data_IF_105577574735
#
_entry.id   IF_105577574735
#
_cell.length_a   1.000
_cell.length_b   1.000
_cell.length_c   1.000
_cell.angle_alpha   90.00
_cell.angle_beta   90.00
_cell.angle_gamma   90.00
#
_symmetry.space_group_name_H-M   'P 1'
#
loop_
_entity.id
_entity.type
_entity.pdbx_description
1 polymer ?
#
# COMPACT_ATOMS: atom_id res chain seq x y z
N UNK A 1 20.60 46.19 -8.41
CA UNK A 1 21.03 45.41 -9.60
C UNK A 1 20.68 43.57 -9.29
N UNK A 2 20.66 43.24 -8.06
CA UNK A 2 20.74 41.62 -8.70
C UNK A 2 18.81 41.37 -8.72
N UNK A 3 18.11 41.95 -8.21
CA UNK A 3 16.21 42.25 -8.30
C UNK A 3 16.43 42.07 -9.76
N UNK A 4 16.91 42.93 -10.84
CA UNK A 4 16.85 43.25 -11.89
C UNK A 4 17.48 41.73 -12.73
N UNK A 5 18.66 41.60 -11.86
CA UNK A 5 19.48 40.43 -13.01
C UNK A 5 18.81 38.43 -12.61
N UNK A 6 18.19 39.05 -11.68
CA UNK A 6 17.14 37.68 -10.97
C UNK A 6 16.02 37.43 -12.10
N UNK A 7 15.56 37.96 -13.07
CA UNK A 7 14.95 37.75 -14.14
C UNK A 7 15.35 37.26 -15.71
N UNK A 8 16.80 37.21 -14.93
CA UNK A 8 17.44 36.36 -16.36
C UNK A 8 18.41 35.24 -15.83
N UNK A 9 18.50 35.29 -14.66
CA UNK A 9 18.93 33.97 -13.67
C UNK A 9 20.59 34.36 -13.67
N UNK A 10 20.91 35.61 -13.66
CA UNK A 10 22.21 36.08 -13.25
C UNK A 10 22.53 36.88 -12.31
N UNK A 11 23.78 36.64 -11.64
CA UNK A 11 23.52 37.31 -10.15
C UNK A 11 24.86 38.09 -10.34
N UNK A 12 25.23 39.34 -9.87
CA UNK A 12 26.26 40.24 -9.43
C UNK A 12 26.94 40.19 -7.93
N UNK A 13 28.09 40.00 -7.43
CA UNK A 13 28.40 40.31 -6.69
C UNK A 13 30.17 40.70 -6.94
N UNK A 14 30.70 41.09 -6.06
CA UNK A 14 32.27 41.91 -5.54
C UNK A 14 32.95 40.77 -5.22
N UNK A 15 34.38 40.57 -6.37
CA UNK A 15 35.32 39.38 -5.70
C UNK A 15 36.34 40.00 -4.47
N UNK A 16 36.40 39.21 -3.93
CA UNK A 16 37.79 39.72 -3.33
C UNK A 16 38.80 41.28 -3.33
N UNK A 17 39.10 40.80 -5.04
CA UNK A 17 39.78 41.89 -5.46
C UNK A 17 38.79 43.44 -5.69
N UNK A 18 37.42 43.12 -5.80
CA UNK A 18 36.68 44.17 -5.76
C UNK A 18 36.05 44.41 -7.26
N UNK A 19 36.09 43.43 -7.95
CA UNK A 19 35.76 43.11 -9.21
C UNK A 19 34.78 42.97 -9.43
N UNK A 20 33.56 43.36 -10.26
CA UNK A 20 32.23 42.85 -10.57
C UNK A 20 32.43 41.74 -11.10
N UNK A 21 31.78 40.68 -10.57
CA UNK A 21 31.56 39.11 -11.27
C UNK A 21 30.05 39.45 -11.24
N UNK A 22 29.37 38.77 -12.59
CA UNK A 22 28.52 38.37 -13.11
C UNK A 22 28.72 36.95 -13.32
N UNK A 23 27.65 35.97 -12.49
CA UNK A 23 27.16 34.15 -12.46
C UNK A 23 25.95 34.03 -13.33
N UNK A 24 26.17 33.15 -13.83
CA UNK A 24 24.51 32.64 -14.33
C UNK A 24 24.50 31.89 -13.76
N UNK A 25 23.21 31.66 -12.90
CA UNK A 25 22.49 30.59 -12.29
C UNK A 25 21.47 29.59 -13.67
N UNK A 26 21.47 29.89 -14.43
CA UNK A 26 21.44 29.26 -15.55
C UNK A 26 21.99 28.28 -16.50
N UNK A 27 22.12 26.78 -16.46
CA UNK A 27 22.63 25.70 -17.34
C UNK A 27 21.85 25.37 -18.39
N UNK A 28 20.86 26.09 -18.70
CA UNK A 28 19.85 25.61 -19.93
C UNK A 28 20.23 26.54 -21.19
N UNK A 29 20.37 28.23 -20.49
CA UNK A 29 21.01 28.55 -21.94
C UNK A 29 21.90 30.45 -20.64
N UNK A 30 22.99 29.87 -21.46
CA UNK A 30 23.56 31.56 -20.82
C UNK A 30 23.75 32.62 -21.61
N UNK A 31 22.96 33.38 -21.09
CA UNK A 31 23.16 34.95 -22.17
C UNK A 31 24.62 35.77 -21.80
N UNK A 32 25.36 35.79 -22.31
CA UNK A 32 26.69 36.33 -22.89
C UNK A 32 26.45 37.96 -22.91
N UNK A 33 26.96 38.54 -21.71
CA UNK A 33 27.05 39.97 -21.66
C UNK A 33 28.06 40.83 -23.20
N UNK A 34 27.31 41.24 -23.45
CA UNK A 34 28.31 41.85 -24.89
C UNK A 34 29.22 42.75 -24.40
N UNK A 35 30.26 43.11 -25.59
CA UNK A 35 31.00 44.33 -25.02
C UNK A 35 31.42 45.04 -24.08
N UNK A 36 31.94 45.03 -23.13
CA UNK A 36 32.22 45.88 -22.23
C UNK A 36 33.00 46.92 -22.61
N UNK A 37 32.52 48.32 -22.95
CA UNK A 37 33.48 49.33 -23.34
C UNK A 37 34.08 50.33 -22.20
N UNK A 38 35.30 50.28 -22.01
CA UNK A 38 35.25 51.87 -21.16
C UNK A 38 36.29 52.29 -21.86
N UNK A 39 35.41 53.78 -22.57
CA UNK A 39 35.99 55.00 -22.79
C UNK A 39 37.31 55.84 -22.87
N UNK A 40 37.99 55.11 -21.60
CA UNK A 40 39.68 55.42 -21.12
C UNK A 40 39.38 55.98 -19.56
N UNK A 41 40.62 56.58 -18.96
CA UNK A 41 40.99 56.81 -17.59
C UNK A 41 40.40 57.89 -17.53
N UNK A 42 39.26 58.10 -16.53
CA UNK A 42 38.85 59.34 -16.08
C UNK A 42 37.26 59.16 -16.62
N UNK A 43 36.23 59.50 -15.33
CA UNK A 43 34.79 59.84 -14.99
C UNK A 43 34.18 59.20 -16.21
N UNK A 44 34.45 58.31 -17.40
CA UNK A 44 33.53 58.09 -18.38
C UNK A 44 32.32 56.43 -17.88
N UNK A 45 31.67 56.76 -18.37
CA UNK A 45 30.16 55.96 -18.61
C UNK A 45 30.27 54.79 -19.12
N UNK A 46 30.65 53.62 -18.29
CA UNK A 46 30.51 52.19 -18.90
C UNK A 46 29.36 51.95 -19.69
N UNK A 47 29.88 51.43 -20.93
CA UNK A 47 28.48 51.09 -21.39
C UNK A 47 28.60 49.46 -21.79
N UNK A 48 27.16 48.79 -22.00
CA UNK A 48 27.52 47.36 -22.43
C UNK A 48 26.71 47.43 -23.30
N UNK A 49 27.97 46.59 -24.43
CA UNK A 49 27.30 46.53 -25.69
C UNK A 49 25.69 45.47 -25.56
N UNK A 50 25.04 45.03 -26.90
CA UNK A 50 23.58 44.53 -27.02
C UNK A 50 23.84 42.84 -26.30
N UNK A 51 23.00 42.62 -25.34
CA UNK A 51 23.41 41.11 -25.04
C UNK A 51 22.92 40.02 -26.64
N UNK A 52 23.49 39.29 -26.43
CA UNK A 52 23.71 38.61 -27.35
C UNK A 52 22.57 37.20 -26.97
N UNK A 53 21.49 37.13 -27.85
CA UNK A 53 20.68 35.72 -27.56
C UNK A 53 21.36 34.57 -26.87
N UNK A 54 20.94 34.06 -25.69
CA UNK A 54 21.07 32.76 -25.11
C UNK A 54 21.62 31.50 -25.85
N UNK A 55 22.64 31.05 -25.77
CA UNK A 55 22.75 29.78 -26.16
C UNK A 55 22.88 28.36 -25.69
N UNK A 56 22.22 27.82 -25.70
CA UNK A 56 21.91 26.58 -25.07
C UNK A 56 23.20 25.48 -25.25
N UNK A 57 23.82 25.02 -23.84
CA UNK A 57 24.70 23.94 -23.93
C UNK A 57 24.25 22.92 -24.12
N UNK A 58 24.46 22.02 -25.57
CA UNK A 58 24.06 20.73 -26.15
C UNK A 58 24.24 19.75 -25.12
N UNK A 59 25.41 19.45 -24.72
CA UNK A 59 25.57 18.75 -23.51
C UNK A 59 24.63 18.26 -22.60
N UNK A 60 24.13 19.83 -21.71
CA UNK A 60 23.40 19.91 -20.62
C UNK A 60 22.01 19.35 -21.11
N UNK A 61 21.76 19.94 -22.41
CA UNK A 61 20.30 19.20 -23.05
C UNK A 61 19.76 18.03 -23.24
N UNK A 62 21.63 17.46 -23.73
CA UNK A 62 21.22 16.42 -24.27
C UNK A 62 20.97 14.90 -22.96
N UNK A 63 21.50 15.74 -21.96
CA UNK A 63 21.54 14.90 -20.69
C UNK A 63 19.95 14.92 -19.62
N UNK A 64 19.38 15.75 -19.73
CA UNK A 64 18.06 16.43 -19.50
C UNK A 64 16.98 15.51 -20.33
N UNK A 65 17.31 16.15 -21.55
CA UNK A 65 16.38 14.49 -22.61
C UNK A 65 16.32 13.52 -22.38
N UNK A 66 17.83 12.90 -22.02
CA UNK A 66 17.88 11.40 -21.64
C UNK A 66 17.19 11.02 -19.94
N UNK A 67 17.49 12.21 -18.96
CA UNK A 67 16.53 12.56 -17.63
C UNK A 67 15.29 12.05 -17.96
N UNK A 68 14.57 13.08 -18.48
CA UNK A 68 13.38 13.33 -19.21
C UNK A 68 12.57 11.64 -19.48
N UNK A 69 13.55 10.95 -20.39
CA UNK A 69 13.20 9.86 -21.13
C UNK A 69 13.09 8.79 -20.13
N UNK A 70 13.61 8.91 -19.16
CA UNK A 70 14.24 7.72 -17.77
C UNK A 70 13.35 7.88 -17.15
N UNK A 71 12.73 9.28 -16.64
CA UNK A 71 11.68 9.51 -16.14
C UNK A 71 10.28 9.58 -16.01
N UNK A 72 9.75 8.90 -17.31
CA UNK A 72 8.74 9.13 -18.65
C UNK A 72 8.96 7.69 -18.44
N UNK A 73 9.52 6.76 -18.58
CA UNK A 73 9.62 5.50 -18.45
C UNK A 73 9.28 4.92 -17.55
N UNK A 74 9.85 5.16 -15.76
CA UNK A 74 9.60 5.15 -14.65
C UNK A 74 7.74 5.35 -14.47
N UNK A 75 7.54 6.44 -15.07
CA UNK A 75 6.08 6.63 -14.67
C UNK A 75 5.32 5.96 -15.46
N UNK A 76 5.38 5.42 -16.38
CA UNK A 76 4.67 4.07 -17.24
C UNK A 76 4.77 3.32 -16.38
N UNK A 77 6.12 2.46 -16.21
CA UNK A 77 6.13 1.30 -15.20
C UNK A 77 5.02 1.40 -13.65
N UNK A 78 5.25 2.77 -13.18
CA UNK A 78 4.07 2.80 -12.07
C UNK A 78 2.78 2.97 -12.09
N UNK A 79 2.29 3.10 -13.71
CA UNK A 79 1.18 3.04 -14.10
C UNK A 79 0.79 1.26 -14.42
N UNK A 80 2.01 1.00 -15.30
CA UNK A 80 1.22 -0.69 -15.32
C UNK A 80 1.32 -1.44 -14.10
N UNK A 81 2.33 -0.86 -13.48
CA UNK A 81 2.45 -2.02 -12.09
C UNK A 81 1.22 -1.71 -11.39
N UNK A 82 0.55 -0.02 -10.90
CA UNK A 82 -0.86 0.20 -10.62
C UNK A 82 -1.86 -0.75 -11.30
N UNK A 83 -1.74 -0.97 -12.57
CA UNK A 83 -3.14 -1.56 -13.12
C UNK A 83 -2.84 -2.98 -13.02
N UNK A 84 -1.58 -3.46 -13.21
CA UNK A 84 -1.53 -4.98 -12.89
C UNK A 84 -1.18 -5.43 -11.50
N UNK A 85 -1.57 -4.43 -10.57
CA UNK A 85 -1.78 -5.03 -9.25
C UNK A 85 -3.14 -5.82 -8.62
N UNK A 86 -3.40 -6.83 -9.08
CA UNK A 86 -4.85 -7.56 -9.17
C UNK A 86 -4.69 -8.73 -8.19
N UNK A 87 -6.03 -8.53 -7.77
CA UNK A 87 -5.90 -10.22 -6.73
C UNK A 87 -7.20 -10.52 -7.09
N UNK A 88 -7.53 -11.87 -8.01
CA UNK A 88 -8.82 -12.41 -8.06
C UNK A 88 -9.94 -11.47 -8.42
N UNK A 89 -9.48 -10.42 -9.35
CA UNK A 89 -10.21 -9.64 -10.52
C UNK A 89 -10.61 -8.46 -9.31
N UNK A 90 -9.83 -7.99 -8.49
CA UNK A 90 -9.45 -6.85 -7.51
C UNK A 90 -8.63 -6.15 -7.32
N UNK A 91 -8.44 -4.80 -8.14
CA UNK A 91 -6.97 -3.51 -7.84
C UNK A 91 -7.56 -2.96 -6.99
N UNK A 92 -6.65 -2.77 -5.55
CA UNK A 92 -7.56 -1.72 -4.80
C UNK A 92 -6.52 -0.30 -5.65
N UNK A 93 -5.62 -0.49 -6.04
CA UNK A 93 -4.71 0.54 -6.67
C UNK A 93 -5.44 0.94 -7.74
N UNK A 94 -6.29 0.30 -8.73
CA UNK A 94 -7.09 0.85 -9.85
C UNK A 94 -8.22 1.30 -9.38
N UNK A 95 -8.74 1.32 -8.23
CA UNK A 95 -10.29 2.25 -7.99
C UNK A 95 -11.33 1.08 -7.76
N UNK A 96 -10.73 -0.24 -7.87
CA UNK A 96 -11.77 -1.01 -7.03
C UNK A 96 -12.06 -1.20 -5.57
N UNK A 97 -12.97 -1.62 -4.82
CA UNK A 97 -13.19 -1.49 -3.82
C UNK A 97 -13.02 -3.11 -3.19
N UNK A 98 -12.59 -3.69 -2.39
CA UNK A 98 -12.99 -4.85 -1.58
C UNK A 98 -13.79 -5.44 -0.15
N UNK A 99 -14.71 -5.60 -0.20
CA UNK A 99 -15.94 -5.89 1.12
C UNK A 99 -15.51 -7.37 1.25
N UNK A 100 -15.11 -7.56 2.46
CA UNK A 100 -14.84 -8.50 3.34
C UNK A 100 -15.79 -8.51 3.91
N UNK A 101 -16.57 -10.05 4.11
CA UNK A 101 -17.66 -10.63 5.05
C UNK A 101 -17.54 -11.15 6.34
N UNK A 102 -17.22 -11.16 7.36
CA UNK A 102 -16.95 -11.66 8.57
C UNK A 102 -18.16 -12.35 9.15
N UNK A 103 -19.69 -12.76 8.65
CA UNK A 103 -20.40 -13.38 9.29
C UNK A 103 -21.33 -13.99 8.19
N UNK A 104 -22.01 -14.97 8.29
CA UNK A 104 -22.71 -15.52 7.24
C UNK A 104 -23.92 -14.36 6.58
N UNK A 105 -24.38 -13.96 7.41
CA UNK A 105 -25.66 -12.96 7.25
C UNK A 105 -24.95 -11.56 6.52
N UNK A 106 -23.75 -11.12 6.31
CA UNK A 106 -23.23 -10.48 5.68
C UNK A 106 -23.27 -9.15 6.30
N UNK A 107 -23.81 -8.89 7.54
CA UNK A 107 -24.19 -7.35 8.39
C UNK A 107 -22.76 -7.24 9.17
N UNK A 108 -21.72 -8.09 9.32
CA UNK A 108 -20.61 -7.79 9.73
C UNK A 108 -19.81 -7.90 8.57
N UNK A 109 -18.97 -6.52 8.12
CA UNK A 109 -18.35 -6.65 6.93
C UNK A 109 -17.13 -5.78 7.12
N UNK A 110 -16.05 -5.49 6.38
CA UNK A 110 -14.99 -4.39 6.39
C UNK A 110 -15.02 -4.20 4.80
N UNK A 111 -15.35 -2.78 4.34
CA UNK A 111 -14.71 -2.74 3.46
C UNK A 111 -14.00 -1.75 2.79
N UNK A 112 -12.68 -2.15 2.35
CA UNK A 112 -11.71 -1.68 1.81
C UNK A 112 -11.51 -1.00 0.96
N UNK A 113 -11.54 0.21 1.24
CA UNK A 113 -11.89 1.25 -0.19
C UNK A 113 -11.04 1.46 -1.42
N UNK A 114 -10.92 1.33 -2.71
CA UNK A 114 -9.75 1.37 -3.70
C UNK A 114 -9.31 2.55 -3.95
N UNK A 115 -8.17 2.94 -4.20
CA UNK A 115 -7.61 4.44 -4.50
C UNK A 115 -7.08 3.70 -5.84
N UNK A 116 -7.26 5.09 -7.06
CA UNK A 116 -6.56 5.37 -8.36
C UNK A 116 -5.09 5.52 -7.90
N UNK A 117 -3.85 4.66 -8.02
CA UNK A 117 -2.44 5.35 -7.77
C UNK A 117 -1.87 5.11 -9.05
N UNK A 118 -2.24 4.99 -9.97
CA UNK A 118 -1.24 5.50 -11.52
C UNK A 118 -0.67 6.46 -11.55
N UNK A 119 0.16 6.79 -12.29
CA UNK A 119 0.61 8.46 -11.97
C UNK A 119 -0.32 9.29 -12.44
N UNK A 120 -1.06 9.48 -13.05
CA UNK A 120 -2.17 10.46 -13.41
C UNK A 120 -2.98 10.35 -11.56
N UNK A 121 -3.06 9.92 -11.26
CA UNK A 121 -3.70 10.08 -9.76
C UNK A 121 -2.80 10.41 -8.69
N UNK A 122 -1.75 9.58 -8.94
CA UNK A 122 -0.50 10.47 -7.81
C UNK A 122 -0.39 12.34 -8.56
N UNK A 123 -1.07 12.72 -9.26
CA UNK A 123 -0.16 13.71 -9.48
C UNK A 123 0.80 13.81 -10.48
N UNK A 124 1.63 12.70 -11.16
CA UNK A 124 2.54 12.66 -12.15
C UNK A 124 2.46 12.72 -13.30
N UNK A 125 2.40 13.65 -14.27
CA UNK A 125 2.74 13.84 -15.38
C UNK A 125 3.68 13.45 -16.10
N UNK A 126 3.26 12.90 -17.02
CA UNK A 126 4.59 12.71 -18.22
C UNK A 126 5.31 13.97 -18.39
N UNK A 127 6.97 14.38 -18.47
CA UNK A 127 7.59 15.16 -19.08
C UNK A 127 8.00 15.57 -20.19
N UNK A 128 8.34 16.82 -20.70
CA UNK A 128 8.49 17.06 -22.08
C UNK A 128 9.49 17.73 -22.64
N UNK A 129 10.32 16.68 -22.87
CA UNK A 129 11.91 17.05 -23.56
C UNK A 129 11.70 18.76 -23.68
N UNK A 130 12.81 19.68 -23.55
CA UNK A 130 13.26 20.87 -23.92
C UNK A 130 12.01 21.82 -23.17
N UNK A 131 11.08 21.69 -22.55
CA UNK A 131 10.09 21.85 -21.54
C UNK A 131 10.56 21.97 -19.91
N UNK A 132 10.67 20.71 -20.29
CA UNK A 132 10.87 20.49 -18.48
C UNK A 132 11.98 20.06 -18.27
N UNK A 133 12.17 19.39 -17.22
CA UNK A 133 14.13 19.64 -16.56
C UNK A 133 14.94 20.84 -17.57
N UNK A 134 14.06 21.55 -17.59
CA UNK A 134 15.20 22.53 -18.77
C UNK A 134 16.11 23.47 -17.75
N UNK A 135 16.01 23.71 -16.36
CA UNK A 135 16.66 24.37 -14.93
C UNK A 135 16.28 23.90 -13.80
N UNK A 136 17.16 24.49 -12.67
CA UNK A 136 16.97 23.89 -11.48
C UNK A 136 15.19 23.91 -11.08
N UNK A 137 14.81 24.56 -11.38
CA UNK A 137 13.47 25.40 -10.79
C UNK A 137 12.15 24.25 -11.44
N UNK A 138 12.27 23.55 -12.52
CA UNK A 138 11.72 23.30 -13.05
C UNK A 138 11.75 21.41 -12.32
N UNK A 139 13.13 21.24 -12.29
CA UNK A 139 13.33 19.84 -12.04
C UNK A 139 13.11 19.98 -10.38
N UNK A 140 13.27 20.95 -9.69
CA UNK A 140 12.89 20.64 -7.98
C UNK A 140 10.89 20.58 -7.82
N UNK A 141 11.18 21.38 -9.07
CA UNK A 141 8.72 21.12 -9.31
C UNK A 141 8.79 19.63 -9.08
N UNK A 142 9.77 18.93 -9.76
CA UNK A 142 9.28 17.15 -10.17
C UNK A 142 9.19 16.58 -8.83
N UNK A 143 10.40 16.64 -8.44
CA UNK A 143 11.28 16.17 -7.44
C UNK A 143 10.10 16.82 -5.88
N UNK A 144 9.44 17.81 -5.94
CA UNK A 144 8.25 18.03 -5.06
C UNK A 144 6.93 17.21 -5.35
N UNK A 145 6.55 17.05 -6.38
CA UNK A 145 5.67 15.90 -6.88
C UNK A 145 5.93 14.59 -6.72
N UNK A 146 7.21 14.26 -6.65
CA UNK A 146 7.68 12.90 -6.60
C UNK A 146 7.59 12.48 -4.60
N UNK A 147 7.91 13.91 -4.23
CA UNK A 147 7.90 13.74 -2.43
C UNK A 147 6.40 13.68 -1.72
N UNK A 148 5.41 14.22 -2.69
CA UNK A 148 4.56 14.46 -2.13
C UNK A 148 3.19 12.64 -3.01
N UNK A 149 4.05 12.05 -3.79
CA UNK A 149 3.14 10.82 -4.30
C UNK A 149 3.92 10.13 -3.37
N UNK A 150 4.57 9.78 -3.23
CA UNK A 150 5.88 8.95 -2.14
C UNK A 150 5.20 9.19 -0.80
N UNK A 151 4.76 10.02 -0.39
CA UNK A 151 4.18 10.22 1.12
C UNK A 151 2.65 9.81 1.03
N UNK A 152 2.11 9.68 -0.19
CA UNK A 152 0.27 9.42 -0.37
C UNK A 152 0.24 8.26 -0.19
N UNK A 153 1.62 7.42 -1.06
CA UNK A 153 1.92 6.06 -0.63
C UNK A 153 2.18 4.93 0.13
N UNK A 154 2.85 6.26 1.27
CA UNK A 154 2.86 5.60 2.27
C UNK A 154 2.16 5.81 3.10
N UNK A 155 1.11 6.61 3.37
CA UNK A 155 0.37 6.81 4.06
C UNK A 155 -1.37 5.72 3.47
N UNK A 156 -1.35 5.45 2.47
CA UNK A 156 -2.58 4.60 2.16
C UNK A 156 -1.23 3.09 2.38
N UNK A 157 -0.27 2.76 2.43
CA UNK A 157 0.15 1.50 2.81
C UNK A 157 0.28 1.43 4.27
N UNK A 158 0.21 2.20 4.91
CA UNK A 158 -0.39 2.67 6.56
C UNK A 158 -2.05 1.86 7.14
N UNK A 159 -2.84 2.66 5.64
CA UNK A 159 -4.45 2.32 6.21
C UNK A 159 -4.34 0.47 5.64
N UNK A 160 -3.89 0.25 4.45
CA UNK A 160 -4.03 -1.01 4.22
C UNK A 160 -3.33 -1.87 5.67
N UNK A 161 -2.14 -1.70 5.79
CA UNK A 161 -1.73 -2.45 6.96
C UNK A 161 -2.42 -2.33 8.42
N UNK A 162 -3.29 -1.43 8.69
CA UNK A 162 -4.22 -1.05 9.70
C UNK A 162 -5.55 -1.99 9.34
N UNK A 163 -5.87 -2.42 7.82
CA UNK A 163 -6.86 -2.95 8.01
C UNK A 163 -6.55 -4.76 8.10
N UNK A 164 -5.38 -4.88 7.46
CA UNK A 164 -4.83 -6.17 7.61
C UNK A 164 -4.98 -6.21 9.22
N UNK A 165 -4.34 -5.51 9.75
CA UNK A 165 -4.64 -6.36 11.32
C UNK A 165 -5.79 -6.15 11.66
N UNK A 166 -6.95 -5.60 11.25
CA UNK A 166 -8.35 -5.88 11.87
C UNK A 166 -8.67 -7.37 11.14
N UNK A 167 -8.30 -7.63 10.28
CA UNK A 167 -8.95 -9.06 9.45
C UNK A 167 -7.90 -10.39 9.96
N UNK A 168 -6.68 -10.14 10.92
CA UNK A 168 -6.08 -10.91 10.93
C UNK A 168 -6.92 -11.21 12.60
N UNK A 169 -6.88 -10.04 13.44
CA UNK A 169 -7.64 -9.97 14.93
C UNK A 169 -9.27 -10.78 14.59
N UNK A 170 -9.37 -10.85 13.27
CA UNK A 170 -11.15 -11.32 13.25
C UNK A 170 -11.12 -13.10 12.63
N UNK A 171 -9.65 -13.36 11.84
CA UNK A 171 -9.39 -14.52 11.51
C UNK A 171 -9.22 -15.59 12.99
N UNK A 172 -8.95 -14.70 14.08
CA UNK A 172 -8.19 -15.23 15.51
C UNK A 172 -9.33 -15.47 15.61
N UNK A 173 -9.77 -14.36 16.69
CA UNK A 173 -11.04 -14.77 17.17
C UNK A 173 -12.15 -15.95 16.78
N UNK A 174 -12.41 -15.98 15.17
CA UNK A 174 -13.27 -16.74 14.66
C UNK A 174 -12.95 -18.18 14.75
N UNK A 175 -11.66 -18.41 14.80
CA UNK A 175 -11.06 -19.37 14.84
C UNK A 175 -10.97 -20.04 16.15
N UNK A 176 -10.54 -19.22 17.46
CA UNK A 176 -10.77 -19.36 18.83
C UNK A 176 -12.57 -19.45 18.75
N UNK A 177 -13.21 -18.78 18.27
CA UNK A 177 -15.01 -18.89 18.04
C UNK A 177 -15.10 -20.48 18.34
N UNK A 178 -14.89 -20.66 17.00
CA UNK A 178 -15.29 -21.97 16.62
C UNK A 178 -14.50 -23.26 17.28
N UNK A 179 -13.38 -22.95 17.88
CA UNK A 179 -12.74 -24.39 18.56
C UNK A 179 -13.72 -24.52 19.85
N UNK A 180 -13.89 -23.09 20.30
CA UNK A 180 -14.79 -23.11 21.48
C UNK A 180 -16.62 -23.71 21.60
N UNK A 181 -16.88 -23.60 20.24
CA UNK A 181 -18.34 -23.86 19.90
C UNK A 181 -18.55 -25.32 19.69
N UNK A 182 -17.13 -26.15 18.67
CA UNK A 182 -17.00 -27.45 19.07
C UNK A 182 -16.71 -28.18 20.02
N UNK A 183 -16.05 -27.72 20.93
CA UNK A 183 -15.90 -28.26 22.69
C UNK A 183 -16.95 -27.89 22.80
N UNK A 184 -17.39 -26.99 23.07
CA UNK A 184 -19.24 -27.23 23.69
C UNK A 184 -19.95 -27.93 23.18
N UNK A 185 -19.93 -27.99 21.68
CA UNK A 185 -20.74 -28.90 21.05
C UNK A 185 -20.48 -30.50 21.18
N UNK A 186 -19.38 -31.07 21.50
CA UNK A 186 -18.60 -32.48 22.00
C UNK A 186 -19.40 -32.38 23.08
N UNK A 187 -18.90 -31.77 24.12
CA UNK A 187 -19.37 -32.17 25.42
C UNK A 187 -20.71 -31.96 25.75
N UNK A 188 -21.86 -31.19 25.04
CA UNK A 188 -23.48 -31.38 25.04
C UNK A 188 -23.77 -33.12 23.84
N UNK A 189 -22.83 -33.46 23.15
CA UNK A 189 -23.27 -34.48 22.32
C UNK A 189 -22.55 -35.77 22.67
N UNK A 190 -21.32 -35.76 23.53
CA UNK A 190 -20.72 -36.70 23.82
C UNK A 190 -21.27 -37.58 25.34
N UNK A 191 -21.57 -38.92 24.75
CA UNK A 191 -21.69 -39.64 26.14
C UNK A 191 -20.61 -40.14 27.26
N UNK A 192 -21.40 -39.74 28.37
CA UNK A 192 -20.07 -40.02 29.28
C UNK A 192 -20.07 -42.05 29.19
N UNK A 193 -18.51 -42.01 28.81
CA UNK A 193 -18.14 -43.43 28.51
C UNK A 193 -18.04 -44.13 30.03
N UNK A 194 -18.28 -43.75 30.79
CA UNK A 194 -17.99 -44.28 32.50
C UNK A 194 -19.48 -44.69 32.62
N UNK A 195 -20.41 -43.26 32.53
CA UNK A 195 -21.91 -43.83 32.51
C UNK A 195 -22.31 -44.70 31.66
N UNK A 196 -22.06 -44.78 30.80
CA UNK A 196 -22.78 -45.50 29.36
C UNK A 196 -22.16 -46.84 29.72
N UNK A 197 -20.78 -47.42 30.03
CA UNK A 197 -20.59 -48.44 30.73
C UNK A 197 -21.05 -49.21 32.04
N UNK A 198 -20.95 -48.45 32.73
CA UNK A 198 -22.11 -48.88 34.07
C UNK A 198 -23.42 -48.88 34.41
N UNK A 199 -24.06 -47.93 33.32
CA UNK A 199 -25.69 -48.37 32.98
C UNK A 199 -25.38 -49.96 31.49
N UNK A 200 -24.96 -49.68 31.01
CA UNK A 200 -24.57 -51.28 30.01
C UNK A 200 -24.01 -52.58 31.18
N UNK A 201 -23.30 -52.30 31.94
CA UNK A 201 -23.06 -53.48 32.71
C UNK A 201 -24.31 -54.07 33.46
N UNK A 202 -24.43 -52.99 34.53
CA UNK A 202 -26.14 -52.97 35.12
C UNK A 202 -27.61 -53.28 34.22
N UNK A 203 -27.50 -52.88 33.02
CA UNK A 203 -28.06 -53.40 32.10
C UNK A 203 -27.85 -55.17 31.63
N UNK A 204 -26.92 -55.25 31.49
CA UNK A 204 -26.99 -56.84 31.42
C UNK A 204 -26.64 -57.61 32.82
N UNK A 205 -26.80 -57.05 33.94
CA UNK A 205 -27.03 -57.80 35.06
C UNK A 205 -28.68 -57.62 35.57
N UNK A 206 -29.15 -56.68 35.17
CA UNK A 206 -30.55 -56.73 35.10
C UNK A 206 -31.18 -57.87 34.23
N UNK A 207 -30.47 -58.26 32.99
CA UNK A 207 -30.96 -58.99 31.51
C UNK A 207 -30.72 -60.29 32.23
N UNK A 208 -29.76 -60.91 32.91
CA UNK A 208 -29.32 -61.77 33.41
C UNK A 208 -30.02 -62.76 34.58
N UNK A 209 -30.42 -61.19 35.52
CA UNK A 209 -31.69 -61.85 36.24
C UNK A 209 -32.76 -61.86 35.95
N UNK A 210 -32.97 -60.84 34.65
CA UNK A 210 -34.52 -61.50 34.68
C UNK A 210 -34.62 -62.96 34.20
N UNK A 211 -33.61 -63.28 33.26
CA UNK A 211 -33.28 -64.47 32.61
C UNK A 211 -33.47 -65.72 34.36
N UNK A 212 -33.05 -65.27 34.55
CA UNK A 212 -32.45 -66.45 35.98
C UNK A 212 -34.21 -66.08 36.39
N UNK A 213 -34.84 -64.94 36.81
CA UNK A 213 -36.11 -65.32 37.40
C UNK A 213 -37.20 -65.75 36.57
N UNK A 214 -37.19 -65.66 34.92
CA UNK A 214 -38.06 -66.54 34.23
C UNK A 214 -37.49 -67.86 34.52
N UNK A 215 -36.61 -68.37 34.82
CA UNK A 215 -36.01 -70.15 34.68
C UNK A 215 -36.85 -70.21 35.90
N UNK A 216 -36.61 -69.77 36.84
CA UNK A 216 -37.21 -70.09 38.66
C UNK A 216 -38.54 -70.12 37.82
N UNK A 217 -39.16 -69.35 37.73
CA UNK A 217 -40.77 -69.12 37.57
C UNK A 217 -41.29 -69.45 36.27
N UNK A 218 -40.56 -70.53 35.90
CA UNK A 218 -41.28 -71.50 34.87
C UNK A 218 -40.47 -73.05 35.23
N UNK A 219 -40.05 -73.20 36.64
CA UNK A 219 -39.30 -73.96 36.99
C UNK A 219 -40.39 -74.79 38.42
N UNK A 220 -41.15 -73.41 39.00
CA UNK A 220 -41.68 -73.47 40.29
C UNK A 220 -43.03 -73.31 39.41
N UNK A 221 -43.37 -73.11 38.17
CA UNK A 221 -44.40 -73.70 37.54
C UNK A 221 -44.79 -75.27 37.11
N UNK A 222 -43.65 -75.56 36.87
CA UNK A 222 -43.71 -77.10 36.45
C UNK A 222 -43.50 -77.69 38.00
N UNK A 223 -43.28 -77.58 38.84
CA UNK A 223 -43.06 -78.16 40.27
C UNK A 223 -44.64 -77.93 41.09
N UNK A 224 -45.04 -77.11 40.50
CA UNK A 224 -47.08 -76.68 40.97
C UNK A 224 -47.60 -77.94 40.24
N UNK A 225 -47.32 -78.41 39.10
CA UNK A 225 -47.90 -79.21 37.97
C UNK A 225 -47.46 -80.59 38.64
N UNK A 226 -46.04 -80.47 38.99
CA UNK A 226 -46.11 -82.16 39.36
C UNK A 226 -46.63 -82.26 40.65
N UNK A 227 -47.00 -81.30 41.38
CA UNK A 227 -47.58 -81.30 42.87
C UNK A 227 -49.10 -82.10 42.76
N UNK A 228 -49.62 -81.35 41.79
CA UNK A 228 -51.23 -81.36 40.96
C UNK A 228 -51.56 -82.70 40.35
N UNK A 229 -50.58 -83.75 40.44
CA UNK A 229 -50.35 -84.77 39.07
C UNK A 229 -50.64 -85.88 40.16
#
# INVERSE_FOLDING_TARGET
>A
LNVALAANNLSASLDSANKLVITTTNDAASSTIGAVVYPGAGTGTLTFGAAVAPVADAGSQTIRANLVAQYNNVIQQITTTSQDSSFNGINLLNGDDLKLTFNETGKSSLTVKGVTFNAAGLGLASLVAGTDFLDNASANKALTLLGSASTTLRTEASALGSNLSIVQLRQDFSKNLINVLQTGASNLTLADTNEEAANSQALATRQSIAVSALALANQSQQSVLQLLR
#
